data_IF_345754144869
#
_entry.id   IF_345754144869
#
_cell.length_a   1.000
_cell.length_b   1.000
_cell.length_c   1.000
_cell.angle_alpha   90.00
_cell.angle_beta   90.00
_cell.angle_gamma   90.00
#
_symmetry.space_group_name_H-M   'P 1'
#
loop_
_entity.id
_entity.type
_entity.pdbx_description
1 polymer ?
#
# COMPACT_ATOMS: atom_id res chain seq x y z
N UNK A 1 -3.60 20.06 28.62
CA UNK A 1 -2.71 18.67 29.13
C UNK A 1 -3.38 18.60 30.27
N UNK A 2 -3.41 18.81 31.81
CA UNK A 2 -3.82 18.35 32.73
C UNK A 2 -5.90 18.54 32.93
N UNK A 3 -5.92 19.21 31.83
CA UNK A 3 -7.49 19.33 31.80
C UNK A 3 -8.01 18.18 31.38
N UNK A 4 -7.34 18.09 30.24
CA UNK A 4 -8.19 17.00 29.52
C UNK A 4 -7.43 15.54 29.38
N UNK A 5 -6.60 15.33 30.16
CA UNK A 5 -6.49 13.75 31.14
C UNK A 5 -7.42 14.14 32.09
N UNK A 6 -7.91 14.76 32.90
CA UNK A 6 -9.06 14.97 33.93
C UNK A 6 -10.25 14.68 33.15
N UNK A 7 -10.48 15.27 31.76
CA UNK A 7 -12.09 15.00 31.04
C UNK A 7 -11.85 13.27 31.18
N UNK A 8 -11.12 13.28 29.95
CA UNK A 8 -11.01 11.67 29.91
C UNK A 8 -10.90 10.73 31.22
N UNK A 9 -10.56 11.03 31.86
CA UNK A 9 -10.65 10.01 33.58
C UNK A 9 -12.21 9.72 33.94
N UNK A 10 -12.69 11.02 34.18
CA UNK A 10 -14.57 11.50 34.11
C UNK A 10 -15.27 10.59 33.18
N UNK A 11 -15.31 10.67 32.38
CA UNK A 11 -15.79 9.90 31.09
C UNK A 11 -15.15 8.69 31.00
N UNK A 12 -14.28 7.86 31.09
CA UNK A 12 -14.26 6.36 31.87
C UNK A 12 -15.10 5.57 32.81
N UNK A 13 -15.34 6.52 33.84
CA UNK A 13 -16.18 5.77 35.07
C UNK A 13 -17.92 6.07 35.02
N UNK A 14 -18.14 6.24 33.80
CA UNK A 14 -19.44 6.60 33.65
C UNK A 14 -19.96 5.24 32.99
N UNK A 15 -21.71 4.90 33.83
CA UNK A 15 -21.55 3.49 32.98
C UNK A 15 -22.07 3.63 31.35
N UNK A 16 -21.84 2.57 31.13
CA UNK A 16 -22.46 1.95 29.94
C UNK A 16 -23.60 1.96 29.98
N UNK A 17 -24.54 3.27 29.42
CA UNK A 17 -25.86 3.25 29.31
C UNK A 17 -26.51 2.75 28.04
N UNK A 18 -25.32 3.33 26.78
CA UNK A 18 -25.84 3.07 25.03
C UNK A 18 -24.93 2.77 24.53
N UNK A 19 -24.68 2.40 23.38
CA UNK A 19 -23.78 1.62 22.53
C UNK A 19 -22.41 2.80 22.16
N UNK A 20 -22.87 3.86 21.49
CA UNK A 20 -22.57 5.22 21.03
C UNK A 20 -21.39 6.13 22.64
N UNK A 21 -22.06 5.20 23.90
CA UNK A 21 -20.99 6.08 25.61
C UNK A 21 -20.08 5.04 25.33
N UNK A 22 -20.48 3.58 24.75
CA UNK A 22 -19.61 2.33 24.72
C UNK A 22 -18.20 2.80 23.67
N UNK A 23 -18.48 3.47 22.51
CA UNK A 23 -17.21 3.91 21.58
C UNK A 23 -16.82 5.02 22.31
N UNK A 24 -17.06 6.21 23.04
CA UNK A 24 -16.89 7.30 23.57
C UNK A 24 -15.58 6.60 24.93
N UNK A 25 -15.70 5.59 25.40
CA UNK A 25 -14.86 5.23 25.94
C UNK A 25 -13.74 4.83 25.71
N UNK A 26 -14.47 3.89 24.66
CA UNK A 26 -12.92 2.75 23.98
C UNK A 26 -11.95 3.88 23.87
N UNK A 27 -12.36 5.40 22.87
CA UNK A 27 -11.64 5.92 22.04
C UNK A 27 -10.98 6.84 23.21
N UNK A 28 -11.62 7.33 24.42
CA UNK A 28 -11.03 7.59 25.63
C UNK A 28 -9.46 7.10 26.33
N UNK A 29 -9.99 5.55 26.39
CA UNK A 29 -8.89 5.04 27.16
C UNK A 29 -7.52 4.86 25.69
N UNK A 30 -8.44 4.70 24.50
CA UNK A 30 -6.66 4.57 23.59
C UNK A 30 -6.23 5.76 23.54
N UNK A 31 -7.00 6.89 23.50
CA UNK A 31 -6.25 8.30 24.30
C UNK A 31 -5.45 8.08 25.04
N UNK A 32 -6.11 8.11 26.35
CA UNK A 32 -5.10 8.13 27.71
C UNK A 32 -3.76 7.22 27.68
N UNK A 33 -4.25 5.97 26.91
CA UNK A 33 -3.05 4.80 26.50
C UNK A 33 -1.74 5.91 25.73
N UNK A 34 -2.33 6.08 24.57
CA UNK A 34 -0.63 6.90 23.85
C UNK A 34 -0.40 8.33 24.76
N UNK A 35 -1.61 9.01 25.55
CA UNK A 35 -0.94 9.88 26.34
C UNK A 35 -0.13 9.91 27.16
N UNK A 36 -0.30 8.50 28.10
CA UNK A 36 0.55 8.04 28.86
C UNK A 36 2.42 7.30 28.33
N UNK A 37 1.64 7.04 26.94
CA UNK A 37 3.13 6.48 26.22
C UNK A 37 3.84 7.69 26.27
N UNK A 38 3.59 8.76 25.57
CA UNK A 38 4.16 9.91 25.35
C UNK A 38 5.00 10.76 26.45
N UNK A 39 4.21 10.29 27.12
CA UNK A 39 4.71 11.04 28.46
C UNK A 39 6.03 9.74 29.59
N UNK A 40 5.78 8.77 28.51
CA UNK A 40 7.47 7.59 29.05
C UNK A 40 6.19 6.82 30.83
N UNK A 41 4.90 7.28 30.82
CA UNK A 41 4.24 6.73 31.79
C UNK A 41 3.93 4.88 31.30
N UNK A 42 5.23 4.15 30.84
CA UNK A 42 4.84 3.02 30.25
C UNK A 42 3.43 1.80 30.69
N UNK A 43 3.72 2.02 31.74
CA UNK A 43 2.81 1.45 32.62
C UNK A 43 1.31 1.24 32.61
N UNK A 44 1.13 2.52 32.75
CA UNK A 44 -0.18 2.84 32.37
C UNK A 44 -0.64 2.94 31.67
N UNK A 45 0.04 3.13 30.40
CA UNK A 45 -0.45 2.92 29.16
C UNK A 45 -0.54 1.71 28.50
N UNK A 46 -0.08 0.57 29.25
CA UNK A 46 -0.47 -0.43 28.93
C UNK A 46 -1.74 -0.98 29.96
N UNK A 47 -2.47 -0.30 30.84
CA UNK A 47 -3.21 -0.73 31.33
C UNK A 47 -4.74 -0.09 30.40
N UNK A 48 -4.40 1.21 29.89
CA UNK A 48 -5.40 1.65 29.49
C UNK A 48 -5.92 0.93 27.84
N UNK A 49 -4.33 0.93 27.23
CA UNK A 49 -4.66 -0.12 25.70
C UNK A 49 -5.38 -1.35 26.25
N UNK A 50 -5.16 -2.17 27.69
CA UNK A 50 -5.92 -3.52 27.69
C UNK A 50 -7.25 -3.47 28.00
N UNK A 51 -8.02 -2.16 28.19
CA UNK A 51 -9.41 -1.93 28.73
C UNK A 51 -9.83 -1.87 26.80
N UNK A 52 -9.15 -2.29 25.85
CA UNK A 52 -9.80 -2.17 24.54
C UNK A 52 -10.48 -3.69 24.07
N UNK A 53 -12.03 -3.38 24.38
CA UNK A 53 -12.83 -4.97 23.78
C UNK A 53 -11.68 -6.11 22.23
N UNK A 54 -11.68 -7.06 22.64
CA UNK A 54 -11.40 -7.58 21.43
C UNK A 54 -12.28 -7.91 20.51
N UNK A 55 -13.82 -7.64 20.22
CA UNK A 55 -14.47 -7.67 19.09
C UNK A 55 -14.72 -6.26 18.73
N UNK A 56 -13.55 -4.89 19.03
CA UNK A 56 -13.24 -3.63 18.86
C UNK A 56 -12.59 -3.32 16.99
N UNK A 57 -13.41 -2.77 16.40
CA UNK A 57 -11.97 -2.45 15.43
C UNK A 57 -10.79 -2.06 15.36
N UNK A 58 -10.14 -1.01 16.74
CA UNK A 58 -9.32 -0.91 17.18
C UNK A 58 -8.65 -1.50 18.10
N UNK A 59 -8.93 -2.97 18.45
CA UNK A 59 -8.20 -3.50 19.45
C UNK A 59 -7.09 -4.45 18.83
N UNK A 60 -6.64 -4.48 17.33
CA UNK A 60 -5.29 -4.50 16.85
C UNK A 60 -4.38 -3.29 17.02
N UNK A 61 -4.70 -2.14 16.92
CA UNK A 61 -3.88 -0.71 17.61
C UNK A 61 -3.73 -1.06 18.83
N UNK A 62 -4.45 -1.37 19.43
CA UNK A 62 -4.44 -1.02 21.25
C UNK A 62 -3.43 -2.17 21.19
N UNK A 63 -3.25 -3.59 20.72
CA UNK A 63 -2.07 -4.56 21.21
C UNK A 63 -0.79 -3.69 20.65
N UNK A 64 -0.81 -3.66 19.45
CA UNK A 64 0.46 -2.45 18.84
C UNK A 64 1.05 -1.93 19.66
N UNK A 65 0.02 -0.86 19.91
CA UNK A 65 0.72 0.42 20.95
C UNK A 65 0.80 -0.29 22.42
N UNK A 66 0.22 -0.81 23.07
CA UNK A 66 0.56 -2.01 24.25
C UNK A 66 1.96 -2.71 24.05
N UNK A 67 2.11 -3.60 22.78
CA UNK A 67 3.58 -4.13 22.75
C UNK A 67 4.50 -3.17 22.51
N UNK A 68 4.77 -2.03 22.05
CA UNK A 68 5.62 -0.98 22.12
C UNK A 68 5.61 -0.36 23.72
N UNK A 69 4.80 -0.56 24.55
CA UNK A 69 4.86 0.21 25.57
C UNK A 69 5.57 -0.76 26.49
N UNK A 70 5.81 -1.98 26.56
CA UNK A 70 6.05 -3.48 27.19
C UNK A 70 8.03 -2.85 26.40
N UNK A 71 7.83 -2.84 25.25
CA UNK A 71 9.23 -2.73 24.80
C UNK A 71 10.11 -1.82 25.45
N UNK A 72 9.35 -0.87 25.84
CA UNK A 72 9.82 0.52 26.66
C UNK A 72 10.35 0.29 27.80
N UNK A 73 9.55 -0.41 29.32
CA UNK A 73 9.77 -1.06 29.42
C UNK A 73 10.56 -2.22 30.38
N UNK A 74 11.34 -2.66 28.72
CA UNK A 74 12.15 -3.98 28.48
C UNK A 74 11.54 -5.56 28.62
N UNK A 75 9.95 -5.48 28.92
CA UNK A 75 9.44 -6.55 29.31
C UNK A 75 9.09 -6.96 27.82
N UNK A 76 10.12 -7.92 27.38
CA UNK A 76 10.07 -8.29 25.81
C UNK A 76 9.15 -9.70 25.92
N UNK A 77 9.13 -10.14 27.07
CA UNK A 77 8.26 -11.34 26.93
C UNK A 77 6.93 -11.28 27.04
N UNK A 78 6.23 -10.01 27.56
CA UNK A 78 4.72 -9.44 27.81
C UNK A 78 4.63 -8.93 26.30
N UNK A 79 5.81 -8.17 25.33
CA UNK A 79 5.86 -8.17 24.29
C UNK A 79 5.06 -9.13 22.83
N UNK A 80 6.12 -9.89 23.73
CA UNK A 80 5.70 -10.93 22.09
C UNK A 80 4.47 -11.54 22.41
N UNK A 81 4.01 -12.52 23.63
CA UNK A 81 2.57 -12.69 24.04
C UNK A 81 1.40 -11.38 23.30
N UNK A 82 1.53 -10.61 23.61
CA UNK A 82 0.57 -9.53 22.95
C UNK A 82 0.55 -9.20 21.39
N UNK A 83 1.69 -9.14 20.70
CA UNK A 83 2.06 -9.34 19.22
C UNK A 83 1.77 -10.72 18.98
N UNK A 84 1.82 -11.75 19.56
CA UNK A 84 1.33 -13.24 18.90
C UNK A 84 0.03 -13.18 19.03
N UNK A 85 -0.78 -12.26 19.68
CA UNK A 85 -2.41 -11.84 20.38
C UNK A 85 -3.00 -11.29 18.78
N UNK A 86 -2.19 -10.46 18.37
CA UNK A 86 -2.44 -9.65 17.43
C UNK A 86 -2.62 -10.40 16.33
N UNK A 87 -1.64 -10.95 15.98
CA UNK A 87 -1.07 -11.70 14.62
C UNK A 87 -2.12 -13.13 14.26
N UNK A 88 -2.36 -13.74 16.11
CA UNK A 88 -3.35 -14.53 15.82
C UNK A 88 -4.58 -14.08 15.23
N UNK A 89 -5.14 -12.77 16.08
CA UNK A 89 -6.24 -11.95 15.60
C UNK A 89 -6.60 -11.79 14.54
N UNK A 90 -6.28 -11.27 13.71
CA UNK A 90 -5.71 -11.22 12.08
C UNK A 90 -5.37 -11.22 11.49
N UNK A 91 -4.65 -12.18 10.54
CA UNK A 91 -2.92 -12.28 9.77
C UNK A 91 -3.78 -11.53 8.73
N UNK A 92 -3.84 -10.75 8.15
CA UNK A 92 -4.07 -9.83 7.46
C UNK A 92 -4.31 -8.49 7.36
N UNK A 93 -4.24 -8.49 8.87
CA UNK A 93 -4.25 -6.45 9.55
C UNK A 93 -2.89 -6.09 9.13
N UNK A 94 -3.40 -4.67 8.93
CA UNK A 94 -2.11 -3.24 8.81
C UNK A 94 -1.33 -3.83 9.68
N UNK A 95 -1.47 -4.04 10.52
CA UNK A 95 -0.39 -3.89 11.78
C UNK A 95 0.44 -4.88 12.10
N UNK A 96 0.03 -6.36 10.84
CA UNK A 96 0.88 -7.03 11.16
C UNK A 96 2.66 -7.43 10.87
N UNK A 97 2.57 -6.21 9.30
CA UNK A 97 4.09 -6.44 8.93
C UNK A 97 5.54 -5.73 10.35
N UNK A 98 4.64 -5.07 11.31
CA UNK A 98 4.81 -4.04 11.79
C UNK A 98 5.56 -5.41 13.40
N UNK A 99 4.12 -5.80 13.74
CA UNK A 99 4.02 -6.87 14.54
C UNK A 99 5.11 -8.42 14.39
N UNK A 100 5.67 -8.40 13.59
CA UNK A 100 6.92 -9.34 12.97
C UNK A 100 8.02 -8.65 13.54
N UNK A 101 8.35 -7.59 13.11
CA UNK A 101 9.19 -6.90 13.18
C UNK A 101 9.48 -6.70 14.60
N UNK A 102 8.69 -6.14 15.46
CA UNK A 102 9.01 -5.71 16.72
C UNK A 102 8.79 -7.85 17.34
N UNK A 103 8.51 -8.55 16.77
CA UNK A 103 8.72 -9.78 17.43
C UNK A 103 10.39 -9.90 17.25
N UNK A 104 10.86 -10.08 15.77
CA UNK A 104 12.25 -10.01 15.54
C UNK A 104 12.77 -9.51 16.45
N UNK A 105 12.85 -8.22 17.09
CA UNK A 105 13.42 -7.43 17.80
C UNK A 105 13.64 -7.78 19.63
N UNK A 106 11.85 -8.31 19.59
CA UNK A 106 12.07 -8.85 21.28
C UNK A 106 12.98 -10.28 21.50
N UNK A 107 12.60 -11.07 20.29
CA UNK A 107 13.44 -12.23 20.31
C UNK A 107 15.39 -11.66 20.21
N UNK A 108 15.73 -10.84 19.72
CA UNK A 108 17.08 -10.82 19.52
C UNK A 108 17.59 -10.15 21.11
N UNK A 109 16.74 -9.22 21.65
CA UNK A 109 17.10 -8.90 22.93
C UNK A 109 16.81 -9.78 23.88
N UNK A 110 16.45 -10.75 23.88
CA UNK A 110 16.62 -11.85 24.40
C UNK A 110 17.46 -13.20 24.55
N UNK A 111 17.89 -12.69 23.39
CA UNK A 111 19.10 -13.76 22.84
C UNK A 111 18.32 -15.08 22.23
N UNK A 112 17.23 -15.05 21.90
CA UNK A 112 16.36 -15.90 20.56
C UNK A 112 16.80 -15.91 19.11
N UNK A 113 18.20 -15.78 18.77
CA UNK A 113 18.47 -15.47 17.50
C UNK A 113 18.12 -15.98 16.10
N UNK A 114 17.21 -17.24 16.38
CA UNK A 114 16.63 -18.43 15.47
C UNK A 114 15.42 -18.11 15.30
N UNK A 115 14.74 -17.02 16.46
CA UNK A 115 13.06 -16.98 16.35
C UNK A 115 13.33 -15.59 16.07
N UNK A 116 14.49 -14.96 16.26
CA UNK A 116 14.76 -13.39 15.62
C UNK A 116 14.69 -13.93 14.23
N UNK A 117 15.45 -14.46 13.46
CA UNK A 117 15.64 -14.56 12.21
C UNK A 117 14.29 -15.02 11.16
N UNK A 118 13.98 -15.95 12.08
CA UNK A 118 12.56 -16.18 10.96
C UNK A 118 11.71 -15.62 11.03
N UNK A 119 11.10 -14.43 12.20
CA UNK A 119 10.45 -13.43 12.37
C UNK A 119 10.69 -11.97 11.16
N UNK A 120 11.98 -12.31 10.95
CA UNK A 120 12.63 -11.20 9.63
C UNK A 120 12.35 -11.33 8.21
N UNK A 121 12.51 -12.82 8.52
CA UNK A 121 12.64 -13.80 7.13
C UNK A 121 10.81 -13.72 7.03
N UNK A 122 9.91 -13.63 7.96
CA UNK A 122 8.60 -13.77 7.43
C UNK A 122 8.55 -11.98 6.72
N UNK A 123 9.02 -11.31 7.54
CA UNK A 123 8.68 -9.92 6.46
C UNK A 123 9.44 -10.06 5.28
N UNK A 124 10.58 -10.39 4.95
CA UNK A 124 11.56 -10.47 3.67
C UNK A 124 10.54 -11.15 2.28
N UNK A 125 10.22 -11.97 2.98
CA UNK A 125 9.72 -13.05 1.96
C UNK A 125 7.90 -12.88 1.62
N UNK A 126 7.38 -12.12 2.61
CA UNK A 126 5.93 -11.39 2.08
C UNK A 126 5.66 -10.00 1.75
N UNK A 127 6.76 -9.11 1.99
CA UNK A 127 6.57 -7.80 1.68
C UNK A 127 8.31 -7.52 1.20
N UNK A 128 8.26 -7.75 0.04
CA UNK A 128 9.23 -7.57 -1.09
C UNK A 128 9.91 -6.28 -1.48
N UNK A 129 11.08 -5.53 -1.19
CA UNK A 129 11.55 -4.86 -1.32
C UNK A 129 10.36 -3.96 -2.28
N UNK A 130 10.64 -2.52 -1.91
CA UNK A 130 9.77 -1.53 -3.03
C UNK A 130 10.44 -1.25 -4.36
N UNK A 131 11.95 -1.82 -4.79
CA UNK A 131 12.96 -1.96 -5.87
C UNK A 131 12.08 -2.77 -6.47
N UNK A 132 11.05 -3.68 -6.75
CA UNK A 132 10.42 -4.82 -7.40
C UNK A 132 9.57 -3.94 -8.21
N UNK A 133 8.87 -3.35 -7.23
CA UNK A 133 7.55 -2.30 -7.73
C UNK A 133 7.77 -1.29 -8.51
N UNK A 134 8.77 -0.69 -8.43
CA UNK A 134 9.28 0.26 -9.14
C UNK A 134 10.32 0.24 -10.15
N UNK A 135 10.72 -1.02 -9.93
CA UNK A 135 11.22 -1.43 -11.75
C UNK A 135 10.09 -1.93 -12.44
N UNK A 136 9.45 -2.52 -11.99
CA UNK A 136 8.16 -2.87 -12.55
C UNK A 136 7.09 -1.86 -13.01
N UNK A 137 7.14 -0.54 -12.31
CA UNK A 137 6.40 0.62 -12.63
C UNK A 137 6.94 1.41 -13.77
N UNK A 138 8.79 1.72 -13.61
CA UNK A 138 9.57 2.00 -14.73
C UNK A 138 9.21 1.16 -16.62
N UNK A 139 8.70 0.07 -16.34
CA UNK A 139 8.98 -1.44 -17.32
C UNK A 139 7.49 -0.70 -17.50
N UNK A 140 6.45 -0.59 -17.18
CA UNK A 140 5.19 -0.19 -17.28
C UNK A 140 4.96 1.20 -18.04
N UNK A 141 5.80 1.99 -17.18
CA UNK A 141 5.78 3.47 -17.50
C UNK A 141 6.75 3.50 -19.02
N UNK A 142 7.49 2.86 -19.40
CA UNK A 142 8.15 2.70 -20.63
C UNK A 142 7.82 2.13 -22.06
N UNK A 143 6.77 1.45 -21.90
CA UNK A 143 5.70 0.86 -22.47
C UNK A 143 4.83 1.67 -23.04
N UNK A 144 4.20 2.32 -21.90
CA UNK A 144 3.27 3.64 -22.58
C UNK A 144 3.76 4.23 -23.18
N UNK A 145 4.89 5.08 -22.93
CA UNK A 145 5.49 5.88 -23.69
C UNK A 145 5.67 5.02 -25.10
N UNK A 146 6.24 3.93 -25.48
CA UNK A 146 5.65 2.89 -26.53
C UNK A 146 4.82 3.45 -27.39
N UNK A 147 3.43 2.93 -26.51
CA UNK A 147 2.20 2.60 -27.31
C UNK A 147 1.64 4.32 -27.38
N UNK A 148 2.21 5.52 -26.52
CA UNK A 148 1.72 6.73 -27.38
C UNK A 148 2.44 7.19 -28.19
N UNK A 149 4.00 6.84 -28.54
CA UNK A 149 3.99 7.02 -29.67
C UNK A 149 3.43 6.47 -31.06
N UNK A 150 3.34 5.20 -31.05
CA UNK A 150 2.19 4.02 -31.98
C UNK A 150 1.05 4.89 -32.22
N UNK A 151 0.39 5.49 -31.09
CA UNK A 151 -0.82 5.97 -31.09
C UNK A 151 -1.17 7.23 -32.11
N UNK A 152 0.37 7.98 -31.76
CA UNK A 152 0.65 8.91 -32.40
C UNK A 152 1.06 9.23 -33.51
N UNK A 153 1.52 7.75 -34.24
CA UNK A 153 1.79 7.92 -35.64
C UNK A 153 0.42 7.42 -36.63
N UNK A 154 -0.09 6.66 -35.48
CA UNK A 154 -1.38 5.98 -36.15
C UNK A 154 -2.40 7.36 -36.71
N UNK A 155 -2.12 8.58 -35.22
CA UNK A 155 -3.01 9.74 -35.90
C UNK A 155 -2.10 10.66 -37.33
N UNK A 156 -1.37 10.43 -37.20
CA UNK A 156 -0.79 11.07 -38.34
C UNK A 156 -0.32 10.60 -39.56
N UNK A 157 -1.12 9.17 -39.30
CA UNK A 157 -0.76 8.35 -40.84
C UNK A 157 -2.57 8.52 -40.90
N UNK A 158 -3.85 8.71 -40.33
CA UNK A 158 -5.11 9.49 -40.19
C UNK A 158 -5.33 10.32 -40.81
N UNK A 159 -4.67 11.63 -40.30
CA UNK A 159 -4.65 13.11 -41.23
C UNK A 159 -4.27 13.35 -42.70
N UNK A 160 -3.30 12.17 -43.24
CA UNK A 160 -2.46 12.39 -44.15
C UNK A 160 -3.19 11.68 -45.27
N UNK A 161 -4.17 10.26 -44.53
CA UNK A 161 -5.31 9.56 -45.25
C UNK A 161 -6.26 10.75 -45.98
N UNK A 162 -6.54 11.31 -44.42
CA UNK A 162 -7.92 12.42 -44.78
C UNK A 162 -7.79 13.75 -45.94
N UNK A 163 -6.31 14.10 -45.83
CA UNK A 163 -5.78 15.07 -46.51
C UNK A 163 -5.83 14.80 -47.84
N UNK A 164 -5.54 13.43 -48.37
CA UNK A 164 -5.94 12.86 -49.76
C UNK A 164 -7.01 12.66 -50.05
N UNK A 165 -8.18 12.08 -48.92
CA UNK A 165 -9.37 12.02 -49.85
C UNK A 165 -10.14 13.11 -49.61
N UNK A 166 -9.71 14.48 -48.89
CA UNK A 166 -9.78 16.01 -49.34
C UNK A 166 -9.86 16.62 -50.59
N UNK A 167 -8.33 16.44 -51.41
CA UNK A 167 -7.68 16.56 -52.27
C UNK A 167 -8.67 15.75 -53.51
N UNK A 168 -9.43 14.97 -53.24
CA UNK A 168 -9.88 13.98 -54.23
C UNK A 168 -11.50 14.51 -54.23
N UNK A 169 -11.98 15.17 -53.59
CA UNK A 169 -13.35 16.09 -53.22
C UNK A 169 -13.87 16.64 -54.70
N UNK A 170 -12.78 17.86 -55.45
CA UNK A 170 -13.35 18.38 -56.62
C UNK A 170 -13.32 17.41 -57.68
N UNK A 171 -12.96 16.58 -57.42
CA UNK A 171 -13.12 15.25 -58.73
C UNK A 171 -14.92 14.89 -59.07
N UNK A 172 -15.58 14.77 -57.62
CA UNK A 172 -17.09 14.13 -57.42
C UNK A 172 -17.72 15.51 -58.09
N UNK A 173 -17.45 16.09 -58.27
CA UNK A 173 -18.53 17.69 -58.85
C UNK A 173 -19.00 17.24 -59.87
N UNK A 174 -17.94 16.31 -60.76
CA UNK A 174 -18.08 16.37 -62.61
C UNK A 174 -19.09 15.12 -62.58
N UNK A 175 -19.74 15.24 -63.41
CA UNK A 175 -20.98 14.03 -63.56
C UNK A 175 -19.63 12.79 -64.49
N UNK A 176 -18.69 12.93 -65.21
CA UNK A 176 -17.63 11.86 -65.54
C UNK A 176 -16.39 11.04 -64.69
N UNK A 177 -16.40 10.98 -63.68
CA UNK A 177 -15.51 10.70 -62.79
C UNK A 177 -14.75 9.27 -63.17
N UNK A 178 -13.60 8.87 -63.46
CA UNK A 178 -13.41 7.51 -64.35
C UNK A 178 -13.02 6.52 -62.88
N UNK A 179 -13.34 5.06 -63.68
CA UNK A 179 -13.05 4.35 -62.32
C UNK A 179 -12.30 3.53 -61.64
N UNK A 180 -11.45 3.92 -62.11
CA UNK A 180 -9.90 3.72 -61.37
C UNK A 180 -10.06 4.64 -60.01
N UNK A 181 -10.47 5.69 -59.95
CA UNK A 181 -10.61 7.32 -58.61
C UNK A 181 -11.42 6.64 -58.13
N UNK A 182 -12.93 6.02 -58.29
CA UNK A 182 -13.67 5.50 -57.26
C UNK A 182 -13.13 4.21 -56.48
N UNK A 183 -12.46 3.56 -57.23
CA UNK A 183 -11.82 2.24 -56.64
C UNK A 183 -10.80 2.82 -55.96
N UNK A 184 -10.00 3.42 -55.97
CA UNK A 184 -9.07 4.10 -55.12
C UNK A 184 -9.57 4.72 -53.85
N UNK A 185 -11.08 5.79 -54.10
CA UNK A 185 -11.52 5.95 -53.13
C UNK A 185 -11.81 5.01 -51.97
N UNK A 186 -12.30 4.37 -52.51
CA UNK A 186 -13.16 3.08 -51.57
C UNK A 186 -12.57 2.05 -50.74
N UNK A 187 -10.83 2.33 -51.65
CA UNK A 187 -9.45 1.49 -50.87
C UNK A 187 -9.17 2.29 -49.74
N UNK A 188 -8.85 3.81 -50.04
CA UNK A 188 -8.44 4.67 -48.68
C UNK A 188 -9.59 4.59 -47.86
N UNK A 189 -10.87 4.85 -48.13
CA UNK A 189 -12.29 4.74 -46.93
C UNK A 189 -12.09 3.47 -45.65
N UNK A 190 -11.83 2.27 -46.69
CA UNK A 190 -11.75 1.18 -46.34
C UNK A 190 -10.20 1.13 -45.21
N UNK A 191 -9.03 1.72 -45.37
CA UNK A 191 -7.91 2.14 -44.58
C UNK A 191 -8.40 2.79 -43.47
N UNK A 192 -8.95 3.76 -43.86
CA UNK A 192 -9.43 5.07 -42.71
C UNK A 192 -10.39 4.26 -41.90
N UNK A 193 -10.81 3.59 -42.10
CA UNK A 193 -12.06 2.49 -41.55
C UNK A 193 -10.83 1.73 -40.22
N UNK A 194 -10.54 0.97 -40.93
CA UNK A 194 -9.25 0.05 -39.93
C UNK A 194 -8.69 0.89 -39.23
N UNK A 195 -7.92 1.79 -39.68
CA UNK A 195 -7.27 2.83 -38.99
C UNK A 195 -7.95 3.52 -37.64
N UNK A 196 -9.17 3.95 -37.71
CA UNK A 196 -9.85 4.26 -36.71
C UNK A 196 -10.09 3.54 -36.04
N UNK A 197 -10.23 2.14 -36.05
CA UNK A 197 -10.69 0.54 -35.67
C UNK A 197 -9.32 0.83 -34.22
N UNK A 198 -8.09 0.78 -34.82
CA UNK A 198 -7.05 0.57 -34.50
C UNK A 198 -6.49 1.46 -33.56
N UNK A 199 -6.92 2.55 -33.40
CA UNK A 199 -6.64 3.98 -32.62
C UNK A 199 -8.08 3.65 -31.47
N UNK A 200 -9.61 2.87 -32.07
CA UNK A 200 -9.96 2.63 -30.67
C UNK A 200 -9.30 1.76 -29.92
N UNK A 201 -8.46 0.74 -30.12
CA UNK A 201 -8.66 -0.47 -29.68
C UNK A 201 -7.13 0.15 -28.37
N UNK A 202 -6.16 0.85 -29.27
CA UNK A 202 -5.07 1.46 -28.34
C UNK A 202 -5.27 2.25 -27.54
N UNK A 203 -6.35 2.78 -27.59
CA UNK A 203 -7.02 4.15 -26.79
C UNK A 203 -7.45 3.21 -25.42
N UNK A 204 -8.49 2.29 -25.81
CA UNK A 204 -9.18 1.13 -24.45
C UNK A 204 -7.48 0.65 -23.74
N UNK A 205 -6.62 -0.01 -24.55
CA UNK A 205 -5.44 -0.96 -23.65
C UNK A 205 -4.84 0.53 -23.16
N UNK A 206 -4.52 1.67 -23.43
CA UNK A 206 -4.01 2.90 -22.71
C UNK A 206 -4.72 2.86 -21.42
N UNK A 207 -6.07 3.41 -21.48
CA UNK A 207 -7.46 3.24 -20.48
C UNK A 207 -6.56 2.51 -19.80
N UNK A 208 -6.81 0.94 -19.64
CA UNK A 208 -6.23 0.10 -19.10
C UNK A 208 -5.12 0.35 -17.98
N UNK A 209 -3.65 0.83 -19.07
CA UNK A 209 -2.93 0.37 -17.97
C UNK A 209 -2.71 2.37 -17.62
N UNK A 210 -3.38 2.88 -17.50
CA UNK A 210 -3.04 3.92 -16.82
C UNK A 210 -4.04 3.79 -15.57
N UNK A 211 -5.07 3.15 -15.37
CA UNK A 211 -6.01 2.63 -14.00
C UNK A 211 -4.80 1.69 -13.40
N UNK A 212 -4.04 1.03 -14.19
CA UNK A 212 -3.15 -0.13 -13.25
C UNK A 212 -2.02 0.92 -12.54
N UNK A 213 -1.87 1.86 -13.43
CA UNK A 213 -0.79 2.72 -12.90
C UNK A 213 -1.38 3.15 -11.23
N UNK A 214 -2.33 3.64 -11.65
CA UNK A 214 -2.60 4.73 -10.32
C UNK A 214 -2.92 3.63 -9.28
N UNK A 215 -3.17 2.69 -9.50
CA UNK A 215 -3.38 2.01 -8.29
C UNK A 215 -2.36 1.63 -7.68
N UNK A 216 -1.10 1.13 -8.56
CA UNK A 216 0.17 0.87 -8.25
C UNK A 216 0.85 1.85 -7.79
N UNK A 217 0.59 3.36 -7.70
CA UNK A 217 1.10 4.70 -7.27
C UNK A 217 0.34 4.12 -5.70
N UNK A 218 -1.00 3.92 -5.58
CA UNK A 218 -1.44 4.05 -4.24
C UNK A 218 -1.03 3.02 -3.62
N UNK A 219 -0.69 1.91 -4.01
CA UNK A 219 0.11 0.88 -3.20
C UNK A 219 1.09 1.66 -2.46
N UNK A 220 2.12 2.11 -3.63
CA UNK A 220 3.37 2.42 -3.17
C UNK A 220 3.13 3.78 -2.18
N UNK A 221 2.05 4.56 -2.54
CA UNK A 221 2.19 5.51 -0.95
C UNK A 221 1.29 5.42 -0.01
N UNK A 222 0.71 4.08 0.05
CA UNK A 222 0.31 3.52 1.60
C UNK A 222 1.73 2.36 2.09
N UNK A 223 2.50 2.09 1.15
CA UNK A 223 3.90 1.36 0.95
C UNK A 223 4.49 2.28 1.72
N UNK A 224 4.66 3.43 0.83
CA UNK A 224 5.73 4.21 1.52
C UNK A 224 5.15 5.35 2.78
N UNK A 225 3.98 4.82 3.35
CA UNK A 225 3.79 5.86 4.53
C UNK A 225 3.88 4.78 5.45
N UNK A 226 4.09 3.19 5.63
CA UNK A 226 4.17 2.03 6.15
C UNK A 226 5.96 2.24 6.00
N UNK A 227 6.16 2.67 7.55
CA UNK A 227 7.42 2.64 8.17
C UNK A 227 8.57 1.62 7.39
N UNK A 228 9.55 1.83 7.02
CA UNK A 228 10.28 0.51 6.04
C UNK A 228 10.92 -0.45 6.60
N UNK A 229 9.60 -1.64 7.41
CA UNK A 229 10.26 -2.77 7.95
C UNK A 229 11.20 -3.96 7.60
N UNK A 230 10.46 -4.16 5.71
CA UNK A 230 11.38 -4.82 4.93
C UNK A 230 13.09 -4.46 5.31
N UNK A 231 13.58 -3.13 4.93
CA UNK A 231 14.86 -2.71 5.41
C UNK A 231 15.24 -3.03 6.55
N UNK A 232 14.13 -2.96 7.80
CA UNK A 232 14.61 -2.56 9.17
C UNK A 232 14.93 -4.26 9.36
N UNK A 233 13.58 -5.30 8.80
CA UNK A 233 14.08 -6.89 8.68
C UNK A 233 15.10 -7.12 8.07
N UNK A 234 15.61 -6.81 7.48
CA UNK A 234 17.51 -7.21 6.57
C UNK A 234 18.43 -6.71 7.32
N UNK A 235 18.28 -5.97 8.08
CA UNK A 235 19.19 -5.29 9.12
C UNK A 235 19.03 -5.85 10.44
N UNK A 236 17.85 -6.15 11.13
CA UNK A 236 17.55 -7.08 11.86
C UNK A 236 18.27 -8.74 11.61
N UNK A 237 17.44 -9.53 10.63
CA UNK A 237 17.93 -10.69 10.48
C UNK A 237 19.79 -9.89 10.04
N UNK A 238 20.83 -9.46 9.76
CA UNK A 238 21.60 -9.77 9.80
C UNK A 238 22.21 -9.48 10.82
N UNK A 239 22.21 -8.40 11.89
CA UNK A 239 22.44 -8.18 13.20
C UNK A 239 22.10 -9.51 13.96
N UNK A 240 20.92 -10.07 13.70
CA UNK A 240 20.68 -11.50 14.63
C UNK A 240 21.88 -12.74 13.88
N UNK A 241 22.23 -12.91 12.62
CA UNK A 241 23.18 -13.54 12.34
C UNK A 241 24.45 -13.44 13.23
N UNK A 242 24.82 -12.02 12.75
CA UNK A 242 25.93 -11.61 13.37
C UNK A 242 26.35 -12.36 15.02
N UNK A 243 25.22 -11.56 16.25
CA UNK A 243 25.41 -11.99 17.29
C UNK A 243 25.25 -13.54 18.08
N UNK A 244 24.44 -14.53 16.70
CA UNK A 244 24.45 -15.87 16.95
C UNK A 244 26.06 -16.57 16.71
N UNK A 245 27.03 -15.74 16.08
CA UNK A 245 28.67 -16.35 15.98
C UNK A 245 29.25 -15.27 16.73
N UNK A 246 28.91 -14.87 17.78
CA UNK A 246 29.57 -14.31 18.97
C UNK A 246 29.73 -15.58 20.20
N UNK A 247 30.68 -15.82 20.69
CA UNK A 247 30.75 -16.96 21.92
C UNK A 247 30.17 -15.98 23.43
N UNK A 248 29.52 -16.70 24.12
CA UNK A 248 28.64 -16.29 25.17
C UNK A 248 29.99 -16.38 26.34
N UNK A 249 29.42 -14.74 26.78
CA UNK A 249 30.53 -14.40 27.76
C UNK A 249 30.13 -14.88 28.79
#
# INVERSE_FOLDING_TARGET
MAQSVKAFRKLITLPIIRPERQDVIIAAHLTLGYLYYELGFYREAIKHFAEIPSDDPVFNEALLARSWAAIKLNDYQQAIITLNELIKHSQEDKFVEEAHFLLGQCYLELGFYDFAINEYNYIIDRFPATNHIEARLARVELGLKEQAQRAEKLRLDLLVLESKLLDMLPLYNNSSVPKYIKDERKRLEQTRDNLIKNILEERKIFEEFQWGIQKMREEIELKRRRKHWHAYAEYGKARAYFLKTIPPR
#
